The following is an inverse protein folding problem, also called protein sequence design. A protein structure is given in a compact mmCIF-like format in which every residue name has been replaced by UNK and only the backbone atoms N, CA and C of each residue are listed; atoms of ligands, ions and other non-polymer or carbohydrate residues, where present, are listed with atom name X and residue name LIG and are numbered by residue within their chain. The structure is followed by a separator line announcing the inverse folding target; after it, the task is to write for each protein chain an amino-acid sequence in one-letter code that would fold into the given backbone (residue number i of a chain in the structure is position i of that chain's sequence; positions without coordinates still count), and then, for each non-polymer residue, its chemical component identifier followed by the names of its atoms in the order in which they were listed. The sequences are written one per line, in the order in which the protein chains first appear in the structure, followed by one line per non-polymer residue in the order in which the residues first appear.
data_IF_913567614391
#
_entry.id   IF_913567614391
#
_cell.length_a   1.000
_cell.length_b   1.000
_cell.length_c   1.000
_cell.angle_alpha   90.00
_cell.angle_beta   90.00
_cell.angle_gamma   90.00
#
_symmetry.space_group_name_H-M   'P 1'
#
loop_
_entity.id
_entity.type
_entity.pdbx_description
1 polymer ?
#
# COMPACT_ATOMS: atom_id res chain seq x y z
N UNK A 1 32.53 -45.83 -84.51
CA UNK A 1 32.58 -46.94 -83.39
C UNK A 1 33.01 -46.53 -82.45
N UNK A 2 31.85 -46.99 -81.45
CA UNK A 2 32.04 -47.52 -80.40
C UNK A 2 32.07 -46.12 -78.97
N UNK A 3 31.08 -45.72 -78.91
CA UNK A 3 30.86 -45.68 -76.86
C UNK A 3 30.68 -47.41 -75.87
N UNK A 4 30.22 -47.62 -74.72
CA UNK A 4 30.25 -46.15 -73.96
C UNK A 4 30.32 -46.28 -72.50
N UNK A 5 30.15 -44.90 -71.81
CA UNK A 5 30.20 -45.49 -70.41
C UNK A 5 30.69 -45.91 -69.03
N UNK A 6 30.83 -45.21 -67.74
CA UNK A 6 29.50 -44.22 -67.23
C UNK A 6 30.43 -43.57 -65.63
N UNK A 7 29.44 -42.58 -65.15
CA UNK A 7 29.85 -42.83 -63.92
C UNK A 7 30.46 -41.49 -63.02
N UNK A 8 28.56 -40.39 -63.15
CA UNK A 8 28.57 -39.65 -62.36
C UNK A 8 28.93 -38.90 -60.89
N UNK A 9 28.70 -37.32 -61.47
CA UNK A 9 28.11 -36.26 -60.13
C UNK A 9 28.88 -36.29 -58.95
N UNK A 10 29.60 -34.79 -58.86
CA UNK A 10 28.99 -33.85 -58.08
C UNK A 10 29.38 -32.58 -57.72
N UNK A 11 28.66 -31.37 -57.98
CA UNK A 11 28.93 -30.36 -58.15
C UNK A 11 28.75 -30.09 -56.36
N UNK A 12 29.28 -29.62 -55.68
CA UNK A 12 28.96 -28.56 -54.38
C UNK A 12 29.49 -26.97 -54.40
N UNK A 13 28.35 -26.68 -54.76
CA UNK A 13 28.07 -25.01 -54.60
C UNK A 13 28.60 -24.28 -53.22
N UNK A 14 29.68 -23.71 -53.14
CA UNK A 14 30.36 -23.50 -51.49
C UNK A 14 29.07 -22.27 -51.08
N UNK A 15 28.40 -22.98 -50.15
CA UNK A 15 27.10 -22.10 -49.73
C UNK A 15 28.14 -20.88 -48.81
N UNK A 16 27.54 -19.98 -49.55
CA UNK A 16 27.74 -18.13 -48.92
C UNK A 16 27.22 -18.02 -47.46
N UNK A 17 27.53 -18.37 -46.52
CA UNK A 17 27.86 -17.99 -45.33
C UNK A 17 27.33 -16.53 -44.81
N UNK A 18 25.62 -16.10 -44.51
CA UNK A 18 25.22 -15.22 -44.21
C UNK A 18 26.18 -14.31 -43.15
N UNK A 19 26.84 -12.82 -43.76
CA UNK A 19 27.00 -11.84 -42.72
C UNK A 19 26.27 -12.07 -41.66
N UNK A 20 26.97 -11.96 -40.78
CA UNK A 20 26.45 -11.78 -39.13
C UNK A 20 26.38 -9.77 -39.08
N UNK A 21 25.51 -9.76 -39.97
CA UNK A 21 25.27 -8.06 -39.51
C UNK A 21 24.33 -7.41 -38.31
N UNK A 22 25.20 -7.13 -37.65
CA UNK A 22 24.66 -6.23 -36.70
C UNK A 22 23.66 -6.66 -36.01
N UNK A 23 23.79 -7.12 -34.87
CA UNK A 23 23.66 -7.10 -33.33
C UNK A 23 23.87 -6.05 -32.98
N UNK A 24 22.93 -4.91 -32.93
CA UNK A 24 23.10 -3.61 -32.04
C UNK A 24 22.93 -3.79 -30.76
N UNK A 25 24.19 -3.07 -30.56
CA UNK A 25 24.32 -3.52 -29.20
C UNK A 25 23.57 -2.38 -28.31
N UNK A 26 22.25 -3.11 -27.72
CA UNK A 26 21.43 -2.02 -26.88
C UNK A 26 22.58 -1.19 -26.01
N UNK A 27 22.31 -0.31 -26.28
CA UNK A 27 22.81 0.57 -25.28
C UNK A 27 22.77 0.37 -23.71
N UNK A 28 23.53 0.24 -22.99
CA UNK A 28 22.84 -0.26 -21.18
C UNK A 28 21.87 1.13 -20.86
N UNK A 29 22.18 2.45 -21.26
CA UNK A 29 21.14 3.83 -21.21
C UNK A 29 19.66 3.49 -21.82
N UNK A 30 19.72 2.70 -23.05
CA UNK A 30 18.48 2.44 -23.58
C UNK A 30 17.90 1.73 -22.89
N UNK A 31 18.69 0.46 -22.46
CA UNK A 31 18.05 -0.52 -21.95
C UNK A 31 17.35 -0.24 -20.50
N UNK A 32 18.49 0.48 -19.89
CA UNK A 32 17.84 1.57 -18.42
C UNK A 32 16.20 1.83 -18.51
N UNK A 33 16.55 2.69 -19.81
CA UNK A 33 15.00 3.65 -20.27
C UNK A 33 14.09 2.51 -20.32
N UNK A 34 14.36 1.96 -21.21
CA UNK A 34 13.25 0.67 -21.34
C UNK A 34 12.58 -0.04 -20.55
N UNK A 35 13.61 -0.32 -19.46
CA UNK A 35 13.31 -1.18 -17.96
C UNK A 35 12.99 -0.10 -17.07
N UNK A 36 12.50 1.76 -17.10
CA UNK A 36 11.63 1.85 -16.11
C UNK A 36 10.44 1.44 -16.32
N UNK A 37 9.92 0.62 -14.95
CA UNK A 37 8.97 0.38 -15.08
C UNK A 37 7.91 1.43 -14.87
N UNK A 38 7.08 1.77 -15.41
CA UNK A 38 5.99 3.16 -14.92
C UNK A 38 5.58 2.45 -13.58
N UNK A 39 5.46 3.59 -12.48
CA UNK A 39 4.85 3.08 -11.10
C UNK A 39 3.18 2.93 -11.68
N UNK A 40 2.42 1.25 -11.04
CA UNK A 40 1.45 1.72 -10.96
C UNK A 40 0.22 2.30 -10.96
N UNK A 41 1.09 3.82 -10.05
CA UNK A 41 -0.02 5.24 -9.80
C UNK A 41 0.59 5.94 -10.41
N UNK A 42 -0.01 6.73 -11.59
CA UNK A 42 0.68 7.74 -12.62
C UNK A 42 0.50 7.53 -13.54
N UNK A 43 -0.09 8.34 -14.17
CA UNK A 43 -0.49 8.67 -15.52
C UNK A 43 0.50 9.89 -16.13
N UNK A 44 1.57 9.10 -17.80
CA UNK A 44 2.32 10.64 -18.49
C UNK A 44 1.30 11.90 -18.63
N UNK A 45 1.30 12.79 -18.07
CA UNK A 45 0.69 14.28 -18.31
C UNK A 45 -0.75 14.25 -18.20
N UNK A 46 -1.36 14.10 -17.04
CA UNK A 46 -3.08 13.99 -16.80
C UNK A 46 -2.37 14.46 -15.55
N UNK A 47 -3.82 14.92 -14.77
CA UNK A 47 -4.28 14.84 -13.56
C UNK A 47 -3.95 13.80 -12.86
N UNK A 48 -3.18 14.07 -11.84
CA UNK A 48 -2.98 12.42 -10.68
C UNK A 48 -4.49 12.04 -10.72
N UNK A 49 -4.20 10.53 -10.25
CA UNK A 49 -5.41 9.70 -10.10
C UNK A 49 -5.03 9.10 -9.11
N UNK A 50 -6.26 8.96 -8.18
CA UNK A 50 -5.78 8.77 -6.96
C UNK A 50 -6.90 7.17 -6.73
N UNK A 51 -6.45 6.63 -5.86
CA UNK A 51 -7.10 5.06 -5.85
C UNK A 51 -7.71 5.09 -4.26
N UNK A 52 -8.78 4.10 -3.96
CA UNK A 52 -9.17 3.69 -3.08
C UNK A 52 -8.53 3.04 -1.60
N UNK A 53 -8.80 3.33 -0.55
CA UNK A 53 -7.40 2.30 0.38
C UNK A 53 -8.58 0.80 0.19
N UNK A 54 -7.21 0.12 0.50
CA UNK A 54 -7.24 -1.80 0.38
C UNK A 54 -6.50 -1.98 1.90
N UNK A 55 -6.25 -1.10 2.44
CA UNK A 55 -6.38 -1.94 3.92
C UNK A 55 -7.26 -1.20 5.15
N UNK A 56 -7.79 -2.07 5.76
CA UNK A 56 -8.66 -1.56 6.88
C UNK A 56 -8.38 -2.49 8.16
N UNK A 57 -8.43 -0.93 9.43
CA UNK A 57 -7.75 -1.53 10.35
C UNK A 57 -6.66 -2.07 10.96
N UNK A 58 -5.79 -1.97 9.84
CA UNK A 58 -4.52 -2.53 9.81
C UNK A 58 -3.67 -1.47 8.96
N UNK A 59 -2.25 -1.58 9.69
CA UNK A 59 -1.67 -1.07 8.46
C UNK A 59 -0.96 -1.42 7.72
N UNK A 60 -0.61 -0.75 6.15
CA UNK A 60 0.25 -1.13 4.70
C UNK A 60 1.45 -0.96 4.96
N UNK A 61 2.39 -2.04 3.92
CA UNK A 61 3.51 -1.55 4.55
C UNK A 61 3.62 -0.10 3.16
N UNK A 62 3.14 -0.30 2.22
CA UNK A 62 3.35 1.30 1.82
C UNK A 62 2.86 2.47 2.39
N UNK A 63 3.35 3.50 2.18
CA UNK A 63 3.72 4.82 3.03
C UNK A 63 3.68 6.34 2.34
N UNK A 64 4.26 7.44 2.97
CA UNK A 64 4.31 8.93 2.36
C UNK A 64 6.00 8.60 1.74
N UNK A 65 6.13 9.34 1.38
CA UNK A 65 7.59 9.47 0.51
C UNK A 65 7.77 10.42 0.55
N UNK A 66 9.08 11.47 0.11
CA UNK A 66 9.50 12.67 -0.08
C UNK A 66 8.73 13.47 -0.86
N UNK A 67 8.11 15.04 -0.23
CA UNK A 67 7.12 15.25 -0.72
C UNK A 67 5.52 15.26 -0.40
N UNK A 68 5.25 13.67 -0.15
CA UNK A 68 3.95 13.31 0.13
C UNK A 68 3.41 14.23 1.45
N UNK A 69 2.49 14.30 1.66
CA UNK A 69 1.69 15.23 3.12
C UNK A 69 0.08 14.69 3.40
N UNK A 70 -0.33 14.45 4.41
CA UNK A 70 -1.58 13.80 4.05
C UNK A 70 -2.65 14.63 5.72
N UNK A 71 -3.90 14.36 5.57
CA UNK A 71 -4.17 14.82 6.74
C UNK A 71 -5.70 14.23 6.69
N UNK A 72 -6.06 13.59 8.35
CA UNK A 72 -7.29 12.65 8.09
C UNK A 72 -7.73 13.28 9.62
N UNK A 73 -9.62 13.42 8.92
CA UNK A 73 -10.19 13.32 10.68
C UNK A 73 -11.26 11.79 10.02
N UNK A 74 -11.64 11.64 11.67
CA UNK A 74 -12.19 10.57 11.99
C UNK A 74 -13.44 10.47 12.87
N UNK A 75 -14.40 10.11 12.83
CA UNK A 75 -15.42 9.56 13.83
C UNK A 75 -16.04 8.23 14.01
N UNK A 76 -16.29 7.85 15.52
CA UNK A 76 -17.15 6.58 15.50
C UNK A 76 -17.50 6.56 16.66
N UNK A 77 -18.01 5.38 16.57
CA UNK A 77 -19.26 4.87 18.22
C UNK A 77 -18.49 4.26 18.95
N UNK A 78 -17.38 4.09 19.14
CA UNK A 78 -16.76 2.97 20.04
C UNK A 78 -16.99 3.33 21.81
N UNK A 79 -17.19 2.27 22.37
CA UNK A 79 -17.51 2.05 23.84
C UNK A 79 -15.91 2.41 24.94
N UNK A 80 -16.06 3.42 25.95
CA UNK A 80 -14.97 3.48 26.43
C UNK A 80 -14.88 2.48 27.17
N UNK A 81 -13.62 1.93 28.23
CA UNK A 81 -13.52 0.95 29.09
C UNK A 81 -14.58 0.40 30.43
N UNK A 82 -15.41 1.81 30.60
CA UNK A 82 -16.73 1.59 31.46
C UNK A 82 -17.72 1.20 30.88
N UNK A 83 -17.84 0.53 29.52
CA UNK A 83 -19.37 0.80 28.63
C UNK A 83 -19.88 2.57 28.35
N UNK A 84 -19.28 3.10 28.62
CA UNK A 84 -19.92 4.29 28.07
C UNK A 84 -19.50 4.41 26.34
N UNK A 85 -20.72 4.73 25.91
CA UNK A 85 -21.02 4.62 24.52
C UNK A 85 -20.48 6.02 24.15
N UNK A 86 -20.34 6.76 23.35
CA UNK A 86 -20.13 8.30 22.61
C UNK A 86 -19.52 8.15 21.24
N UNK A 87 -20.49 8.90 20.38
CA UNK A 87 -19.84 9.63 19.38
C UNK A 87 -18.43 10.26 19.99
N UNK A 88 -17.29 9.76 19.45
CA UNK A 88 -16.00 10.78 18.80
C UNK A 88 -15.02 10.42 18.05
N UNK A 89 -14.41 11.53 17.87
CA UNK A 89 -13.32 11.49 16.54
C UNK A 89 -11.58 12.38 17.10
N UNK A 90 -11.25 11.41 16.01
CA UNK A 90 -9.85 11.78 15.57
C UNK A 90 -9.52 12.53 14.58
N UNK A 91 -8.14 13.50 14.68
CA UNK A 91 -7.83 14.09 13.59
C UNK A 91 -5.99 13.36 13.74
N UNK A 92 -5.86 13.19 12.06
CA UNK A 92 -4.50 12.65 12.14
C UNK A 92 -3.41 12.90 10.92
N UNK A 93 -2.28 13.86 10.89
CA UNK A 93 -1.58 14.68 9.99
C UNK A 93 -0.40 13.84 10.02
N UNK A 94 0.29 13.48 8.46
CA UNK A 94 1.12 13.14 8.57
C UNK A 94 2.73 13.51 7.63
N UNK A 95 3.68 13.54 7.28
CA UNK A 95 4.48 13.59 5.97
C UNK A 95 5.81 12.75 5.70
N UNK A 96 5.60 12.10 4.66
CA UNK A 96 6.77 11.42 3.95
C UNK A 96 8.25 11.93 3.74
N UNK A 97 9.10 11.27 4.13
CA UNK A 97 10.62 11.13 4.06
C UNK A 97 11.49 10.34 2.93
N UNK A 98 12.98 10.79 2.22
CA UNK A 98 12.87 9.63 1.61
C UNK A 98 12.78 9.12 0.30
N UNK A 99 12.21 8.01 -0.44
CA UNK A 99 12.35 7.43 -1.37
C UNK A 99 12.34 5.50 -1.30
N UNK A 100 10.72 4.92 -1.02
CA UNK A 100 10.77 3.46 -0.47
C UNK A 100 11.34 3.00 -2.00
N UNK A 101 10.85 3.75 -3.58
CA UNK A 101 11.26 2.73 -4.12
C UNK A 101 12.73 2.61 -4.95
N UNK A 102 13.37 3.45 -4.47
CA UNK A 102 14.98 3.76 -4.30
C UNK A 102 15.72 3.09 -2.93
N UNK A 103 15.60 3.40 -1.83
CA UNK A 103 15.94 3.19 -0.73
C UNK A 103 14.79 2.90 0.78
N UNK A 104 14.54 3.81 1.29
CA UNK A 104 13.80 3.43 2.63
C UNK A 104 12.88 5.26 2.91
N UNK A 105 11.46 4.95 2.23
CA UNK A 105 10.43 6.10 3.35
C UNK A 105 10.54 6.21 4.45
N UNK A 106 10.75 6.97 4.64
CA UNK A 106 10.27 7.55 6.25
C UNK A 106 8.76 8.13 6.83
N UNK A 107 7.97 8.06 7.42
CA UNK A 107 6.51 8.94 7.46
C UNK A 107 6.27 8.61 9.01
N UNK A 108 6.27 9.97 9.18
CA UNK A 108 6.02 10.38 11.04
C UNK A 108 4.39 11.09 10.55
N UNK A 109 3.42 10.26 11.68
CA UNK A 109 2.02 10.57 11.54
C UNK A 109 2.32 11.68 13.25
N UNK A 110 1.21 12.54 13.40
CA UNK A 110 1.01 12.62 13.96
C UNK A 110 -0.64 12.96 14.49
N UNK A 111 -1.42 12.05 15.82
CA UNK A 111 -2.70 11.77 15.99
C UNK A 111 -3.01 12.35 17.51
N UNK A 112 -4.06 13.31 17.08
CA UNK A 112 -5.04 13.64 18.48
C UNK A 112 -6.34 12.60 18.49
N UNK A 113 -6.52 11.97 19.54
CA UNK A 113 -7.25 10.84 20.13
C UNK A 113 -8.63 11.40 20.11
N UNK A 114 -8.91 12.67 20.84
CA UNK A 114 -10.33 13.24 20.79
C UNK A 114 -10.28 14.71 20.52
N UNK A 115 -11.25 14.64 19.26
CA UNK A 115 -11.84 16.17 18.90
C UNK A 115 -12.50 16.97 19.97
N UNK A 116 -12.82 16.08 21.06
CA UNK A 116 -13.65 17.40 22.38
C UNK A 116 -12.54 17.70 23.31
N UNK A 117 -11.12 17.14 23.29
CA UNK A 117 -10.45 17.60 23.91
C UNK A 117 -9.12 18.00 23.18
N UNK A 118 -9.40 18.68 22.22
CA UNK A 118 -8.34 18.96 21.07
C UNK A 118 -7.15 19.69 21.60
N UNK A 119 -6.07 19.27 21.12
CA UNK A 119 -4.58 19.92 21.73
C UNK A 119 -4.18 19.51 23.23
N UNK A 120 -5.14 18.66 23.94
CA UNK A 120 -5.00 18.16 25.43
C UNK A 120 -3.90 17.23 25.19
N UNK A 121 -4.40 16.21 24.10
CA UNK A 121 -3.31 15.13 23.97
C UNK A 121 -2.99 14.47 22.14
N UNK A 122 -1.63 14.07 22.12
CA UNK A 122 -1.39 13.66 21.42
C UNK A 122 -0.28 12.57 21.12
N UNK A 123 -0.22 11.77 19.84
CA UNK A 123 0.51 10.52 19.57
C UNK A 123 1.58 10.87 18.66
N UNK A 124 2.61 10.45 18.36
CA UNK A 124 3.39 10.42 17.16
C UNK A 124 3.55 8.97 16.78
N UNK A 125 3.62 8.41 15.18
CA UNK A 125 3.85 7.65 14.76
C UNK A 125 4.96 7.81 14.17
N UNK A 126 5.77 6.64 13.77
CA UNK A 126 6.89 6.67 13.17
C UNK A 126 6.87 5.14 11.76
N UNK A 127 7.38 5.26 10.63
CA UNK A 127 7.15 3.72 10.15
C UNK A 127 8.09 4.16 8.78
N UNK A 128 8.96 3.39 9.18
CA UNK A 128 10.16 3.12 8.14
C UNK A 128 9.90 1.81 7.10
N UNK A 129 9.41 2.12 5.78
CA UNK A 129 8.86 1.24 4.88
C UNK A 129 9.94 1.21 3.16
N UNK A 130 9.98 0.11 2.63
CA UNK A 130 10.05 -0.08 1.65
C UNK A 130 9.90 -0.92 0.53
N UNK A 131 9.41 -0.55 -0.91
CA UNK A 131 9.23 -1.12 -2.27
C UNK A 131 10.34 -2.45 -2.33
N UNK A 132 10.39 -3.11 -1.83
CA UNK A 132 11.10 -4.54 -2.15
C UNK A 132 10.85 -4.98 -3.89
N UNK A 133 9.70 -5.02 -4.58
CA UNK A 133 9.81 -5.61 -5.48
C UNK A 133 8.45 -4.96 -6.56
N UNK A 134 8.83 -4.00 -7.71
CA UNK A 134 8.07 -3.20 -8.18
C UNK A 134 8.07 -3.91 -9.90
N UNK A 135 6.68 -4.92 -9.89
CA UNK A 135 7.01 -5.49 -11.66
C UNK A 135 6.06 -4.75 -12.25
N UNK A 136 5.24 -5.10 -13.41
CA UNK A 136 4.15 -4.62 -14.34
C UNK A 136 2.72 -4.92 -13.96
N UNK A 137 2.47 -6.17 -12.98
CA UNK A 137 1.40 -6.72 -12.36
C UNK A 137 0.97 -6.80 -11.13
N UNK A 138 1.88 -6.81 -9.97
CA UNK A 138 2.43 -6.75 -8.73
C UNK A 138 3.47 -6.26 -8.28
N UNK A 139 3.11 -5.47 -6.99
CA UNK A 139 4.30 -4.94 -6.20
C UNK A 139 4.29 -5.30 -4.79
N UNK A 140 5.39 -5.15 -3.83
CA UNK A 140 5.69 -5.91 -2.39
C UNK A 140 6.62 -4.82 -2.11
N UNK A 141 5.34 -4.46 -1.25
CA UNK A 141 6.78 -3.47 0.22
C UNK A 141 6.80 -3.98 1.21
N UNK A 142 7.51 -4.06 2.63
CA UNK A 142 7.56 -3.89 3.68
C UNK A 142 7.95 -2.98 4.33
N UNK A 143 7.55 -3.18 5.67
CA UNK A 143 7.58 -1.54 6.61
C UNK A 143 7.77 -2.37 8.05
N UNK A 144 8.80 -1.55 9.15
CA UNK A 144 8.70 -1.29 10.17
C UNK A 144 7.81 -0.20 11.14
N UNK A 145 7.00 -0.42 11.76
CA UNK A 145 6.67 1.18 11.91
C UNK A 145 6.49 0.67 13.70
N UNK A 146 6.68 2.01 14.38
CA UNK A 146 6.28 2.57 16.10
C UNK A 146 5.22 3.45 16.20
N UNK A 147 4.10 2.81 16.65
CA UNK A 147 3.04 3.66 17.36
C UNK A 147 3.10 4.28 18.61
N UNK A 148 3.03 5.81 18.93
CA UNK A 148 3.05 5.95 19.91
C UNK A 148 4.91 5.88 20.31
N UNK A 149 5.68 6.28 19.15
CA UNK A 149 6.82 6.81 19.59
C UNK A 149 7.15 7.93 20.83
N UNK A 150 6.18 8.57 20.68
CA UNK A 150 6.26 9.75 21.67
C UNK A 150 4.63 10.05 21.65
N UNK A 151 4.53 10.69 22.98
CA UNK A 151 3.01 11.32 23.04
C UNK A 151 3.21 12.84 23.93
N UNK A 152 2.08 13.63 24.28
CA UNK A 152 2.13 14.25 25.05
C UNK A 152 0.55 14.57 25.88
N UNK A 153 0.48 15.35 27.07
CA UNK A 153 -0.63 15.35 27.84
C UNK A 153 -0.70 14.65 28.57
N UNK A 154 -2.05 14.56 29.51
CA UNK A 154 -2.32 14.28 31.04
C UNK A 154 -3.32 13.19 30.83
N UNK A 155 -3.47 13.21 29.70
CA UNK A 155 -4.86 11.24 29.68
C UNK A 155 -4.02 10.42 29.43
N UNK A 156 -4.31 9.39 29.89
CA UNK A 156 -3.40 7.86 30.08
C UNK A 156 -2.16 7.83 29.20
N UNK A 157 -1.30 7.44 29.39
CA UNK A 157 -0.30 7.09 28.80
C UNK A 157 -0.57 6.15 27.08
N UNK A 158 -0.92 6.46 26.04
CA UNK A 158 -1.06 5.27 25.07
C UNK A 158 0.45 4.36 24.79
N UNK A 159 -0.07 3.31 24.72
CA UNK A 159 0.71 1.80 24.58
C UNK A 159 0.94 1.99 23.31
N UNK A 160 2.54 2.07 23.85
CA UNK A 160 3.42 2.38 23.06
C UNK A 160 3.76 0.84 21.96
N UNK A 161 3.89 0.69 20.93
CA UNK A 161 4.40 -0.54 20.27
C UNK A 161 4.91 -0.61 18.95
N UNK A 162 5.62 -1.69 18.39
CA UNK A 162 6.32 -2.09 17.38
C UNK A 162 5.43 -3.01 16.66
N UNK A 163 5.91 -2.91 15.23
CA UNK A 163 4.83 -3.89 14.53
C UNK A 163 6.09 -4.07 13.42
N UNK A 164 5.94 -4.91 12.75
CA UNK A 164 6.65 -5.29 11.05
C UNK A 164 5.38 -5.89 10.08
N UNK A 165 5.55 -5.35 8.55
CA UNK A 165 4.20 -6.08 7.67
C UNK A 165 5.58 -6.41 6.67
N UNK A 166 4.16 -6.96 5.72
CA UNK A 166 4.70 -6.94 4.22
C UNK A 166 3.43 -6.93 3.74
N UNK A 167 3.11 -6.44 2.72
CA UNK A 167 1.91 -5.91 1.74
C UNK A 167 2.05 -6.46 0.02
N UNK A 168 1.66 -7.13 -0.34
CA UNK A 168 1.86 -7.25 -1.86
C UNK A 168 0.48 -6.88 -2.13
N UNK A 169 0.64 -5.88 -3.62
CA UNK A 169 -0.55 -5.54 -4.13
C UNK A 169 -0.32 -6.22 -5.49
N UNK A 170 -1.29 -6.87 -6.24
CA UNK A 170 -1.29 -7.40 -7.46
C UNK A 170 -2.66 -7.24 -8.12
N UNK A 171 -2.57 -6.80 -9.42
CA UNK A 171 -3.52 -6.62 -10.35
C UNK A 171 -4.22 -8.14 -10.85
N UNK A 172 -5.61 -8.05 -10.23
CA UNK A 172 -6.67 -9.23 -10.96
C UNK A 172 -6.88 -9.28 -12.52
N UNK A 173 -6.92 -8.32 -13.17
CA UNK A 173 -7.48 -7.47 -14.29
C UNK A 173 -6.50 -6.43 -14.80
N UNK A 174 -5.09 -6.90 -15.46
CA UNK A 174 -3.96 -6.04 -15.65
C UNK A 174 -4.13 -5.39 -16.92
N UNK A 175 -5.10 -5.92 -17.95
CA UNK A 175 -5.38 -5.54 -19.12
C UNK A 175 -6.83 -4.86 -19.24
N UNK A 176 -7.80 -4.30 -18.07
CA UNK A 176 -8.85 -4.41 -18.30
C UNK A 176 -8.40 -2.41 -18.25
N UNK A 177 -8.73 -1.35 -18.94
CA UNK A 177 -7.87 0.27 -18.87
C UNK A 177 -9.35 0.70 -17.97
N UNK A 178 -10.27 0.19 -17.70
CA UNK A 178 -11.07 0.96 -17.00
C UNK A 178 -10.94 0.57 -14.96
N UNK A 179 -10.92 -0.46 -14.69
CA UNK A 179 -10.45 -1.38 -13.66
C UNK A 179 -9.54 -2.47 -13.54
N UNK A 180 -8.48 -2.32 -13.46
CA UNK A 180 -7.35 -3.05 -13.19
C UNK A 180 -7.63 -4.30 -11.83
N UNK A 181 -8.27 -3.62 -11.03
CA UNK A 181 -8.91 -5.07 -10.32
C UNK A 181 -7.58 -4.97 -8.97
N UNK A 182 -7.27 -3.93 -8.62
CA UNK A 182 -5.92 -4.52 -7.80
C UNK A 182 -6.48 -4.84 -5.85
N UNK A 183 -5.76 -5.99 -5.97
CA UNK A 183 -6.02 -6.98 -4.71
C UNK A 183 -4.88 -6.83 -3.71
N UNK A 184 -4.77 -6.14 -2.36
CA UNK A 184 -3.82 -5.98 -1.56
C UNK A 184 -3.77 -7.08 -0.90
N UNK A 185 -2.64 -8.37 -0.52
CA UNK A 185 -2.53 -8.28 0.84
C UNK A 185 -1.54 -8.20 1.55
N UNK A 186 -2.21 -7.71 3.02
CA UNK A 186 -0.89 -7.87 3.68
C UNK A 186 -1.03 -8.80 5.25
N UNK A 187 0.38 -8.75 5.61
CA UNK A 187 0.35 -9.54 6.77
C UNK A 187 1.64 -9.29 7.61
N UNK A 188 1.43 -9.28 9.16
CA UNK A 188 2.28 -8.50 10.07
C UNK A 188 2.54 -9.24 11.25
N UNK A 189 2.85 -8.64 11.97
CA UNK A 189 3.39 -9.31 13.51
C UNK A 189 3.50 -7.91 14.48
N UNK A 190 2.86 -7.65 15.58
CA UNK A 190 3.27 -6.61 16.48
C UNK A 190 2.72 -6.59 17.72
N UNK A 191 2.91 -5.47 18.52
CA UNK A 191 2.49 -5.30 20.12
C UNK A 191 1.64 -4.79 20.20
N UNK A 192 1.12 -3.71 21.24
CA UNK A 192 0.04 -3.32 21.79
C UNK A 192 -1.13 -3.35 21.19
N UNK A 193 -2.02 -2.72 19.84
CA UNK A 193 -3.33 -2.81 19.30
C UNK A 193 -3.09 -4.13 18.69
N UNK A 194 -2.16 -4.92 18.24
CA UNK A 194 -2.00 -6.02 17.73
C UNK A 194 -1.96 -7.31 18.07
N UNK A 195 -1.97 -7.43 19.06
CA UNK A 195 -1.87 -8.58 20.07
C UNK A 195 -3.15 -8.56 21.59
N UNK A 196 -3.34 -10.45 21.79
CA UNK A 196 -4.87 -10.49 22.18
C UNK A 196 -4.36 -11.00 24.05
N UNK A 197 -5.13 -10.66 24.94
CA UNK A 197 -4.99 -11.06 26.15
C UNK A 197 -3.89 -10.76 26.73
N UNK A 198 -2.85 -11.92 27.24
CA UNK A 198 -1.26 -11.20 28.02
C UNK A 198 -0.41 -11.63 26.88
N UNK A 199 -0.70 -11.90 25.89
CA UNK A 199 0.70 -12.20 24.99
C UNK A 199 1.53 -10.63 24.67
N UNK A 200 2.39 -10.91 24.31
CA UNK A 200 3.48 -9.69 23.97
C UNK A 200 3.31 -9.47 22.77
N UNK A 201 3.32 -10.39 21.95
CA UNK A 201 2.97 -9.89 20.26
C UNK A 201 1.92 -10.65 20.10
N UNK A 202 1.12 -10.74 18.47
CA UNK A 202 0.23 -11.24 18.15
C UNK A 202 0.33 -10.95 16.18
N UNK A 203 -0.02 -11.67 15.62
CA UNK A 203 -0.26 -11.78 14.55
C UNK A 203 -1.49 -11.19 13.66
N UNK A 204 -1.32 -9.85 12.36
CA UNK A 204 -2.26 -9.25 12.08
C UNK A 204 -2.28 -9.78 10.30
N UNK A 205 -3.55 -9.34 9.80
CA UNK A 205 -3.55 -9.75 8.29
C UNK A 205 -4.94 -9.20 7.55
N UNK A 206 -4.57 -9.06 6.71
CA UNK A 206 -6.11 -8.45 5.97
C UNK A 206 -6.02 -8.07 4.18
N UNK A 207 -7.25 -8.86 3.73
CA UNK A 207 -7.07 -8.64 2.22
C UNK A 207 -7.84 -7.33 1.70
N UNK A 208 -7.86 -6.77 0.96
CA UNK A 208 -8.41 -5.86 0.09
C UNK A 208 -8.58 -5.67 -1.35
N UNK A 209 -9.32 -5.69 -2.08
CA UNK A 209 -10.08 -5.29 -3.30
C UNK A 209 -10.68 -4.39 -3.50
N UNK A 210 -9.88 -3.36 -5.16
CA UNK A 210 -10.79 -2.02 -6.15
C UNK A 210 -12.11 -3.06 -6.81
N UNK A 211 -13.22 -3.25 -6.37
CA UNK A 211 -14.24 -3.45 -7.22
C UNK A 211 -14.39 -2.84 -8.59
N UNK A 212 -14.48 -1.15 -8.01
CA UNK A 212 -14.51 -0.50 -8.69
C UNK A 212 -13.32 1.04 -8.78
N UNK A 213 -12.95 1.78 -10.20
CA UNK A 213 -11.96 2.66 -9.92
C UNK A 213 -11.68 3.67 -8.52
N UNK A 214 -13.26 3.87 -8.51
CA UNK A 214 -13.04 4.36 -7.13
C UNK A 214 -14.23 3.59 -5.96
N UNK A 215 -13.72 2.57 -5.99
CA UNK A 215 -14.53 1.41 -4.65
C UNK A 215 -13.25 0.18 -4.23
N UNK A 216 -13.15 0.53 -2.92
CA UNK A 216 -12.37 -0.53 -2.19
C UNK A 216 -12.89 -1.21 -1.15
N UNK A 217 -13.25 -2.22 -1.30
CA UNK A 217 -13.60 -3.31 0.20
C UNK A 217 -12.66 -3.94 0.77
N UNK A 218 -12.83 -4.43 2.02
CA UNK A 218 -11.65 -5.26 2.75
C UNK A 218 -11.98 -5.58 3.88
N UNK A 219 -11.41 -6.90 4.61
CA UNK A 219 -11.70 -7.05 5.46
C UNK A 219 -9.95 -7.57 6.15
N UNK A 220 -10.38 -7.09 7.48
CA UNK A 220 -8.65 -7.75 8.39
C UNK A 220 -9.06 -8.54 9.62
N UNK A 221 -8.12 -9.53 9.69
CA UNK A 221 -7.71 -9.73 11.53
C UNK A 221 -6.77 -8.86 12.58
N UNK A 222 -7.04 -7.67 13.64
CA UNK A 222 -6.20 -6.70 13.73
C UNK A 222 -4.84 -7.83 14.68
N UNK A 223 -5.58 -8.83 14.81
CA UNK A 223 -4.54 -9.87 15.97
C UNK A 223 -5.42 -9.47 17.13
N UNK A 224 -6.32 -9.17 17.72
CA UNK A 224 -7.66 -8.93 18.05
C UNK A 224 -8.91 -9.02 18.22
N UNK A 225 -9.42 -8.48 16.69
CA UNK A 225 -10.95 -8.28 16.24
C UNK A 225 -10.71 -8.55 14.69
N UNK A 226 -11.44 -8.81 14.56
CA UNK A 226 -12.29 -8.98 13.14
C UNK A 226 -13.01 -7.57 12.24
N UNK A 227 -12.34 -6.84 11.34
CA UNK A 227 -12.69 -5.74 11.05
C UNK A 227 -12.89 -5.65 9.42
N UNK A 228 -14.12 -5.18 9.11
CA UNK A 228 -14.13 -4.91 7.65
C UNK A 228 -14.36 -3.42 7.12
N UNK A 229 -14.49 -2.56 5.91
CA UNK A 229 -14.97 -1.19 5.31
C UNK A 229 -14.40 -1.11 3.50
N UNK A 230 -15.61 -0.72 3.43
CA UNK A 230 -15.39 0.16 2.27
C UNK A 230 -14.25 1.49 2.20
N UNK A 231 -13.88 2.06 1.01
CA UNK A 231 -13.31 2.85 0.90
C UNK A 231 -13.80 3.62 -0.53
N UNK A 232 -13.86 4.95 -0.52
CA UNK A 232 -14.69 5.59 -1.37
C UNK A 232 -13.51 6.79 -1.96
N UNK A 233 -13.51 7.17 -3.39
CA UNK A 233 -12.82 8.18 -3.93
C UNK A 233 -13.31 9.07 -4.68
N UNK A 234 -13.99 9.79 -4.35
CA UNK A 234 -15.23 10.67 -4.99
C UNK A 234 -15.02 11.14 -6.30
N UNK A 235 -13.44 11.63 -6.25
CA UNK A 235 -13.43 12.16 -7.72
C UNK A 235 -11.83 11.83 -7.53
N UNK A 236 -11.50 10.85 -9.04
CA UNK A 236 -9.97 10.57 -9.10
C UNK A 236 -8.93 10.74 -9.20
N UNK A 237 -9.52 12.81 -9.23
CA UNK A 237 -8.79 13.55 -9.46
C UNK A 237 -7.94 14.41 -8.29
N UNK A 238 -8.94 14.12 -7.47
CA UNK A 238 -8.72 15.11 -6.14
C UNK A 238 -8.17 13.98 -5.24
N UNK A 239 -7.43 14.10 -4.31
CA UNK A 239 -6.86 13.39 -3.26
C UNK A 239 -7.80 12.91 -2.26
N UNK A 240 -8.90 13.13 -1.95
CA UNK A 240 -10.08 12.88 -1.09
C UNK A 240 -10.54 10.72 -1.24
N UNK A 241 -10.00 10.81 -0.02
CA UNK A 241 -10.76 8.81 0.29
C UNK A 241 -11.77 9.15 1.35
N UNK A 242 -12.85 8.86 1.20
CA UNK A 242 -14.09 8.24 2.56
C UNK A 242 -13.35 6.80 2.63
N UNK A 243 -13.69 6.78 4.20
CA UNK A 243 -13.57 5.19 4.27
C UNK A 243 -14.70 4.75 5.65
N UNK A 244 -15.28 4.04 5.54
CA UNK A 244 -16.36 3.37 6.54
C UNK A 244 -15.94 1.83 6.51
N UNK A 245 -15.78 2.15 8.34
CA UNK A 245 -15.70 0.30 8.77
C UNK A 245 -16.06 0.26 9.99
N UNK A 246 -16.54 -0.84 9.98
CA UNK A 246 -16.88 -1.86 11.15
C UNK A 246 -15.70 -2.52 11.69
N UNK A 247 -15.46 -1.89 13.00
CA UNK A 247 -14.18 -2.23 14.05
C UNK A 247 -14.75 -3.28 15.04
N UNK A 248 -14.37 -4.22 15.24
CA UNK A 248 -14.51 -5.49 16.21
C UNK A 248 -15.43 -5.96 15.71
N UNK A 249 -16.23 -6.99 14.76
CA UNK A 249 -17.30 -7.43 14.32
C UNK A 249 -17.91 -8.73 15.22
N UNK A 250 -16.66 -9.41 15.68
CA UNK A 250 -16.81 -10.13 16.60
C UNK A 250 -16.75 -10.29 18.20
N UNK A 251 -17.15 -8.83 18.24
CA UNK A 251 -17.22 -8.39 19.93
C UNK A 251 -16.39 -9.00 20.88
N UNK A 252 -14.60 -9.03 20.18
CA UNK A 252 -13.65 -9.42 21.34
C UNK A 252 -12.94 -8.48 22.07
N UNK A 253 -13.48 -7.36 22.28
CA UNK A 253 -12.73 -6.37 22.67
C UNK A 253 -13.63 -5.83 23.62
N UNK A 254 -13.51 -4.99 24.79
CA UNK A 254 -13.69 -4.26 26.06
C UNK A 254 -15.08 -3.30 25.33
N UNK A 255 -14.49 -2.02 24.07
CA UNK A 255 -15.05 -1.18 23.62
C UNK A 255 -16.26 -1.81 22.86
N UNK A 256 -16.33 -3.40 22.14
CA UNK A 256 -17.05 -3.87 21.22
C UNK A 256 -17.31 -3.45 19.75
N UNK A 257 -18.68 -4.00 18.84
CA UNK A 257 -18.46 -3.56 17.88
C UNK A 257 -18.30 -1.84 17.86
N UNK A 258 -18.22 -1.46 16.54
CA UNK A 258 -18.13 -0.28 16.74
C UNK A 258 -17.77 0.15 15.47
N UNK A 259 -18.60 1.88 14.71
CA UNK A 259 -18.36 1.94 13.13
C UNK A 259 -17.34 2.88 13.12
N UNK A 260 -16.85 2.95 12.49
CA UNK A 260 -15.49 4.36 12.05
C UNK A 260 -15.80 4.99 11.06
N UNK A 261 -16.39 6.11 10.68
CA UNK A 261 -15.64 7.05 9.25
C UNK A 261 -14.93 7.85 9.11
N UNK A 262 -13.87 7.75 8.52
CA UNK A 262 -12.48 8.63 8.10
C UNK A 262 -12.87 9.37 6.86
N UNK A 263 -12.14 10.44 6.74
CA UNK A 263 -11.97 11.26 5.46
C UNK A 263 -10.49 11.97 5.96
N UNK A 264 -9.56 11.76 4.75
CA UNK A 264 -8.17 11.25 4.49
C UNK A 264 -8.20 12.27 3.12
N UNK A 265 -7.35 13.35 3.23
CA UNK A 265 -6.54 14.59 1.99
C UNK A 265 -5.52 14.13 2.16
N UNK A 266 -4.81 13.68 0.87
CA UNK A 266 -3.13 13.72 0.63
C UNK A 266 -2.91 14.68 -0.25
N UNK A 267 -1.92 14.95 -0.52
CA UNK A 267 -0.98 15.75 -2.17
C UNK A 267 0.39 15.64 -1.96
N UNK A 268 1.03 16.04 -2.64
CA UNK A 268 2.34 15.43 -3.15
C UNK A 268 3.00 16.98 -3.71
N UNK A 269 3.88 17.69 -2.74
CA UNK A 269 4.35 18.77 -3.07
C UNK A 269 5.33 19.50 -4.30
N UNK A 270 5.50 17.95 -4.60
CA UNK A 270 7.27 17.69 -5.76
C UNK A 270 6.72 18.41 -7.02
N UNK A 271 7.45 18.95 -8.01
CA UNK A 271 6.97 19.51 -9.25
C UNK A 271 6.89 18.18 -10.04
N UNK A 272 5.46 17.65 -10.80
CA UNK A 272 5.67 16.67 -11.77
C UNK A 272 5.94 16.87 -13.05
#
# INVERSE_FOLDING_TARGET
MRSPNQGDHQILLQAQTPSVDSQTQLNDRELRQRLKIKPLFGGIGGKPIYYPSLSFGIPSAFGANWGDFFVEASGGTRRDINGNGGLDGSISAGFGLGDSQKSIGLEVAFNEGSIKNFGDNGTFDLKAHRVLYAGSTNQIAAAVGWNTFAQYGNEGVADSSVYGEVTNVSLLQPNNPENQMPLALSVGVGGGNFRSGNDDVGVFGGVGLQVYPQVGIGASWSGVALNAGVSFVPVQTIPLTIVLQGLDLTDRTAGGSAVLLSVSYGFNFLPK
#
